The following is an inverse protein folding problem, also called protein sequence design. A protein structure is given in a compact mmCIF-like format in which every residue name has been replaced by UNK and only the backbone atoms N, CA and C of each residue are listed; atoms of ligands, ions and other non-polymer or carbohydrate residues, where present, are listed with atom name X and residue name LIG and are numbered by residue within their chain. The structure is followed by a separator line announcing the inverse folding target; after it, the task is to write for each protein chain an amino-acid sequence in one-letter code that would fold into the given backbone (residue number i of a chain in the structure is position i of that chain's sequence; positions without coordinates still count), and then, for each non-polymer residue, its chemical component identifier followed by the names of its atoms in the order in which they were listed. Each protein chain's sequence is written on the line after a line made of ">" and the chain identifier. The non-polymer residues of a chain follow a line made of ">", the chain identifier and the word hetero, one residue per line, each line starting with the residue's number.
data_IF_497531670795
#
_entry.id   IF_497531670795
#
_cell.length_a   1.000
_cell.length_b   1.000
_cell.length_c   1.000
_cell.angle_alpha   90.00
_cell.angle_beta   90.00
_cell.angle_gamma   90.00
#
_symmetry.space_group_name_H-M   'P 1'
#
loop_
_entity.id
_entity.type
_entity.pdbx_description
1 polymer ?
#
# COMPACT_ATOMS: atom_id res chain seq x y z
N UNK A 1 5.38 10.37 -1.52
CA UNK A 1 6.69 9.83 -0.79
C UNK A 1 6.94 8.27 -0.50
N UNK A 2 7.79 7.89 -0.72
CA UNK A 2 8.00 6.01 -0.38
C UNK A 2 7.51 5.28 0.77
N UNK A 3 6.91 4.28 0.95
CA UNK A 3 6.75 3.88 2.14
C UNK A 3 6.45 2.35 2.30
N UNK A 4 6.67 1.81 3.03
CA UNK A 4 6.68 0.30 3.45
C UNK A 4 5.20 0.27 4.46
N UNK A 5 4.33 -0.38 3.83
CA UNK A 5 3.02 -1.13 5.21
C UNK A 5 2.80 -2.26 5.23
N UNK A 6 2.14 -2.51 6.50
CA UNK A 6 2.31 -3.55 6.85
C UNK A 6 0.87 -3.84 7.01
N UNK A 7 0.33 -4.45 6.10
CA UNK A 7 -1.43 -4.73 6.28
C UNK A 7 -1.89 -5.53 7.10
N UNK A 8 -3.26 -5.53 7.69
CA UNK A 8 -3.64 -6.29 8.51
C UNK A 8 -3.84 -8.14 8.60
N UNK A 9 -3.68 -8.20 6.69
CA UNK A 9 -3.66 -9.60 6.51
C UNK A 9 -2.05 -10.04 6.32
N UNK A 10 -1.19 -8.91 7.28
CA UNK A 10 0.06 -9.18 7.28
C UNK A 10 0.59 -9.16 5.80
N UNK A 11 0.39 -9.01 4.55
CA UNK A 11 1.14 -8.54 3.46
C UNK A 11 1.84 -7.10 3.94
N UNK A 12 3.30 -7.31 3.20
CA UNK A 12 4.07 -5.73 3.39
C UNK A 12 4.04 -5.64 1.90
N UNK A 13 3.88 -4.19 1.88
CA UNK A 13 3.58 -3.53 0.42
C UNK A 13 4.87 -2.25 0.83
N UNK A 14 5.27 -2.32 -0.63
CA UNK A 14 6.39 -0.57 -0.35
C UNK A 14 5.65 0.09 -1.55
N UNK A 15 5.23 1.30 -1.53
CA UNK A 15 4.67 1.69 -2.40
C UNK A 15 4.48 3.55 -1.93
N UNK A 16 3.88 4.41 -2.83
CA UNK A 16 3.86 5.79 -2.58
C UNK A 16 2.69 6.25 -1.92
N UNK A 17 2.81 7.11 -1.12
CA UNK A 17 1.37 6.85 -0.09
C UNK A 17 0.61 8.48 -0.35
N UNK A 18 -0.26 8.94 -0.43
CA UNK A 18 -0.92 10.06 -0.62
C UNK A 18 -2.24 10.27 0.64
N UNK A 19 -1.55 11.12 1.46
CA UNK A 19 -3.55 11.62 2.42
C UNK A 19 -4.66 12.12 1.16
N UNK A 20 -5.50 11.63 1.33
CA UNK A 20 -6.88 12.34 1.08
C UNK A 20 -7.98 12.57 1.59
N UNK A 21 -8.59 13.89 1.66
CA UNK A 21 -9.64 14.30 1.93
C UNK A 21 -10.55 13.24 2.19
N UNK A 22 -11.57 12.59 2.98
CA UNK A 22 -12.42 11.87 2.86
C UNK A 22 -13.34 12.00 3.86
N UNK A 23 -14.60 11.70 3.39
CA UNK A 23 -15.87 11.64 4.90
C UNK A 23 -15.58 10.37 5.52
N UNK A 24 -16.24 10.43 6.61
CA UNK A 24 -16.42 9.22 7.23
C UNK A 24 -16.66 7.87 6.78
N UNK A 25 -15.74 6.61 7.52
CA UNK A 25 -15.93 5.74 6.43
C UNK A 25 -15.65 5.42 4.81
N UNK A 26 -15.05 6.05 4.59
CA UNK A 26 -14.76 6.39 2.97
C UNK A 26 -13.00 6.34 3.12
N UNK A 27 -12.12 5.30 1.90
CA UNK A 27 -11.08 5.30 1.63
C UNK A 27 -10.19 6.67 1.86
N UNK A 28 -9.25 6.68 2.89
CA UNK A 28 -8.87 8.20 2.89
C UNK A 28 -7.13 8.11 2.55
N UNK A 29 -6.81 7.18 2.43
CA UNK A 29 -5.22 6.42 1.44
C UNK A 29 -5.19 6.67 0.26
N UNK A 30 -3.96 6.96 -0.73
CA UNK A 30 -3.85 6.32 -1.97
C UNK A 30 -2.38 5.74 -2.03
N UNK A 31 -3.00 5.14 -2.36
CA UNK A 31 -1.01 3.99 -3.05
C UNK A 31 -1.28 4.54 -4.41
N UNK A 32 0.15 4.75 -4.58
CA UNK A 32 0.74 5.12 -5.85
C UNK A 32 1.71 3.94 -6.33
N UNK A 33 1.71 2.94 -7.58
CA UNK A 33 2.11 1.77 -7.89
C UNK A 33 2.90 1.09 -6.81
N UNK A 34 1.93 0.39 -6.05
CA UNK A 34 2.53 -0.35 -5.04
C UNK A 34 2.70 -1.97 -4.99
N UNK A 35 4.20 -2.46 -4.71
CA UNK A 35 4.23 -3.33 -4.83
C UNK A 35 4.27 -4.59 -3.54
N UNK A 36 4.27 -5.59 -4.03
CA UNK A 36 4.08 -6.90 -2.49
C UNK A 36 5.67 -7.02 -2.38
N UNK A 37 6.09 -6.69 -1.24
CA UNK A 37 7.65 -7.30 -0.78
C UNK A 37 7.60 -8.57 -0.23
N UNK A 38 7.90 -9.56 -1.30
CA UNK A 38 7.58 -11.46 -1.13
C UNK A 38 9.24 -11.94 0.03
N UNK A 39 8.89 -12.82 0.29
CA UNK A 39 9.53 -13.14 1.56
C UNK A 39 10.74 -13.33 0.94
N UNK A 40 11.36 -13.39 -0.47
CA UNK A 40 12.73 -13.65 -0.73
C UNK A 40 13.51 -12.67 -1.21
N UNK A 41 12.46 -11.25 -0.62
CA UNK A 41 12.55 -9.76 -1.07
C UNK A 41 12.66 -9.26 -2.32
N UNK A 42 11.96 -10.12 -3.35
CA UNK A 42 11.14 -9.59 -4.86
C UNK A 42 10.10 -8.80 -4.52
N UNK A 43 10.11 -8.00 -5.55
CA UNK A 43 8.51 -6.74 -5.89
C UNK A 43 7.74 -7.81 -6.93
N UNK A 44 6.77 -7.53 -6.57
CA UNK A 44 5.56 -8.06 -7.43
C UNK A 44 4.66 -7.12 -7.32
N UNK A 45 4.09 -6.29 -8.62
CA UNK A 45 2.93 -5.39 -8.79
C UNK A 45 2.16 -5.73 -7.42
N UNK A 46 1.22 -5.12 -6.73
CA UNK A 46 0.14 -4.90 -6.16
C UNK A 46 -1.01 -5.15 -6.85
N UNK A 47 -1.84 -6.72 -6.87
CA UNK A 47 -3.11 -6.93 -7.67
C UNK A 47 -3.10 -7.32 -8.93
N UNK A 48 -1.63 -7.60 -9.78
CA UNK A 48 -1.23 -7.95 -10.72
C UNK A 48 -1.95 -8.20 -11.84
N UNK A 49 -2.60 -10.03 -10.62
CA UNK A 49 -3.21 -10.99 -11.71
C UNK A 49 -4.99 -10.54 -11.31
N UNK A 50 -5.25 -9.41 -11.61
CA UNK A 50 -6.82 -8.73 -11.16
C UNK A 50 -7.19 -7.49 -11.88
N UNK A 51 -5.75 -6.44 -12.42
CA UNK A 51 -6.03 -5.92 -12.85
C UNK A 51 -4.59 -4.73 -13.71
N UNK A 52 -4.60 -4.17 -14.27
CA UNK A 52 -3.94 -3.45 -14.73
C UNK A 52 -3.49 -1.80 -14.03
N UNK A 53 -4.59 -1.61 -13.33
CA UNK A 53 -4.56 -0.55 -12.51
C UNK A 53 -3.28 -0.35 -11.57
N UNK A 54 -2.55 1.00 -11.48
CA UNK A 54 -1.75 0.92 -10.62
C UNK A 54 -1.76 2.02 -9.65
N UNK A 55 -3.07 2.26 -9.34
CA UNK A 55 -3.66 3.57 -8.04
C UNK A 55 -4.31 3.01 -7.82
N UNK A 56 -4.53 2.69 -6.10
CA UNK A 56 -5.40 2.43 -5.25
C UNK A 56 -6.05 3.33 -4.31
N UNK A 57 -7.12 3.05 -3.59
CA UNK A 57 -7.75 3.50 -2.57
C UNK A 57 -7.58 2.74 -1.15
N UNK A 58 -7.25 3.08 -0.27
CA UNK A 58 -6.96 2.17 0.94
C UNK A 58 -7.59 3.07 2.01
N UNK A 59 -8.52 2.12 3.32
CA UNK A 59 -8.74 2.44 4.26
C UNK A 59 -7.61 2.75 5.45
N UNK A 60 -7.27 3.66 6.09
CA UNK A 60 -6.02 4.00 6.66
C UNK A 60 -6.39 3.10 8.19
N UNK A 61 -7.58 2.20 8.33
CA UNK A 61 -7.30 1.42 9.96
C UNK A 61 -7.65 0.25 8.95
N UNK A 62 -6.80 -0.31 8.30
CA UNK A 62 -6.65 -1.45 7.27
C UNK A 62 -4.77 -1.70 7.61
N UNK A 63 -4.67 -0.63 7.88
CA UNK A 63 -2.85 -0.40 7.66
C UNK A 63 -2.68 -0.60 9.55
N UNK A 64 -1.90 -1.88 9.54
CA UNK A 64 -1.47 -1.95 10.90
C UNK A 64 -0.30 -0.90 11.45
N UNK A 65 0.87 -0.62 10.54
CA UNK A 65 1.80 -0.06 10.47
C UNK A 65 2.73 0.90 9.11
N UNK A 66 3.01 1.74 9.30
CA UNK A 66 3.71 2.54 8.12
C UNK A 66 5.17 2.70 8.49
N UNK A 67 6.01 2.33 7.76
CA UNK A 67 7.98 2.67 8.22
C UNK A 67 7.78 3.45 6.64
N UNK A 68 9.14 3.79 7.48
CA UNK A 68 10.19 4.30 6.05
C UNK A 68 11.42 2.92 5.75
N UNK A 69 11.36 3.06 3.90
CA UNK A 69 12.00 2.09 3.99
C UNK A 69 13.69 2.71 4.29
N UNK A 70 14.56 1.63 4.32
CA UNK A 70 16.04 1.60 4.56
C UNK A 70 16.89 1.75 3.12
N UNK A 71 17.33 3.01 2.91
CA UNK A 71 18.28 3.54 2.19
C UNK A 71 19.37 2.39 1.94
#
# INVERSE_FOLDING_TARGET
>A
MIKILVLLNKEILISQIEEVGSELGEPDCRLIEPFVVNSDMTLTPWMLDYTSQNSFMIHSDKVLTIIDPVN
#
